data_IF_894272032435
#
_entry.id   IF_894272032435
#
_cell.length_a   1.000
_cell.length_b   1.000
_cell.length_c   1.000
_cell.angle_alpha   90.00
_cell.angle_beta   90.00
_cell.angle_gamma   90.00
#
_symmetry.space_group_name_H-M   'P 1'
#
loop_
_entity.id
_entity.type
_entity.pdbx_description
1 polymer ?
#
# COMPACT_ATOMS: atom_id res chain seq x y z
N UNK A 1 -5.70 -7.40 -12.17
CA UNK A 1 -4.81 -5.89 -12.00
C UNK A 1 -3.76 -6.10 -12.05
N UNK A 2 -3.28 -7.07 -10.72
CA UNK A 2 -1.98 -7.16 -10.85
C UNK A 2 -0.75 -7.48 -12.14
N UNK A 3 -1.08 -8.27 -12.98
CA UNK A 3 -1.04 -9.26 -14.06
C UNK A 3 -0.31 -7.32 -14.83
N UNK A 4 -1.57 -7.15 -14.89
CA UNK A 4 -1.33 -5.95 -15.76
C UNK A 4 -0.02 -4.66 -15.58
N UNK A 5 -0.23 -4.97 -14.02
CA UNK A 5 0.58 -3.87 -13.55
C UNK A 5 2.21 -4.34 -13.48
N UNK A 6 2.28 -5.69 -13.27
CA UNK A 6 3.31 -6.49 -13.56
C UNK A 6 4.24 -6.70 -14.94
N UNK A 7 3.27 -6.86 -16.16
CA UNK A 7 3.74 -6.42 -17.36
C UNK A 7 4.40 -5.34 -17.55
N UNK A 8 3.95 -3.85 -16.93
CA UNK A 8 4.81 -2.63 -17.22
C UNK A 8 5.74 -2.76 -16.36
N UNK A 9 5.75 -3.20 -15.36
CA UNK A 9 7.28 -3.06 -14.73
C UNK A 9 8.34 -3.71 -15.32
N UNK A 10 8.20 -5.22 -15.86
CA UNK A 10 8.51 -6.03 -16.88
C UNK A 10 9.37 -5.18 -17.86
N UNK A 11 8.34 -4.64 -18.88
CA UNK A 11 8.60 -4.13 -20.09
C UNK A 11 9.58 -3.22 -19.53
N UNK A 12 9.11 -1.72 -18.63
CA UNK A 12 10.36 -1.28 -18.22
C UNK A 12 11.75 -1.30 -18.08
N UNK A 13 12.12 -2.50 -17.07
CA UNK A 13 13.16 -3.06 -17.29
C UNK A 13 14.23 -3.79 -18.29
N UNK A 14 12.76 -4.63 -18.98
CA UNK A 14 13.79 -4.95 -20.45
C UNK A 14 13.88 -3.95 -21.81
N UNK A 15 13.34 -3.14 -21.93
CA UNK A 15 13.61 -1.66 -22.75
C UNK A 15 13.91 -1.03 -22.05
N UNK A 16 14.32 -0.41 -20.84
CA UNK A 16 14.56 0.12 -20.88
C UNK A 16 13.87 1.97 -20.58
N UNK A 17 12.51 1.91 -20.23
CA UNK A 17 11.70 2.77 -20.58
C UNK A 17 10.81 3.13 -19.42
N UNK A 18 10.13 4.40 -19.14
CA UNK A 18 9.09 4.44 -18.29
C UNK A 18 7.79 4.51 -18.95
N UNK A 19 7.03 3.51 -17.76
CA UNK A 19 5.65 3.70 -18.34
C UNK A 19 5.00 3.40 -16.85
N UNK A 20 4.22 4.33 -16.77
CA UNK A 20 2.92 5.14 -16.10
C UNK A 20 2.06 4.00 -16.10
N UNK A 21 1.28 3.42 -14.75
CA UNK A 21 0.01 3.20 -14.91
C UNK A 21 -0.82 3.57 -13.39
N UNK A 22 -2.45 3.90 -13.73
CA UNK A 22 -3.15 4.31 -13.28
C UNK A 22 -3.98 3.21 -12.58
N UNK A 23 -4.04 2.65 -11.95
CA UNK A 23 -5.13 1.60 -11.77
C UNK A 23 -6.83 2.12 -11.51
N UNK A 24 -7.69 2.51 -12.49
CA UNK A 24 -8.99 3.10 -12.56
C UNK A 24 -9.86 1.96 -12.13
N UNK A 25 -10.59 2.61 -11.35
CA UNK A 25 -12.11 1.74 -11.34
C UNK A 25 -12.88 1.71 -12.38
N UNK A 26 -13.22 0.16 -12.78
CA UNK A 26 -14.02 -0.25 -13.78
C UNK A 26 -15.36 0.38 -13.61
N UNK A 27 -15.91 1.18 -14.71
CA UNK A 27 -17.66 1.69 -14.83
C UNK A 27 -18.00 0.93 -16.13
N UNK A 28 -18.96 0.51 -15.81
CA UNK A 28 -19.89 -0.36 -17.15
C UNK A 28 -20.63 1.19 -17.95
N UNK A 29 -20.74 0.92 -19.56
CA UNK A 29 -20.74 1.62 -20.28
C UNK A 29 -22.61 1.77 -20.48
N UNK A 30 -23.04 0.75 -19.71
CA UNK A 30 -24.91 0.55 -20.14
C UNK A 30 -25.34 -0.04 -18.47
N UNK A 31 -26.68 0.46 -18.64
CA UNK A 31 -27.68 -0.74 -17.80
C UNK A 31 -27.62 1.01 -16.63
N UNK A 32 -28.26 1.03 -15.39
CA UNK A 32 -28.53 1.49 -14.49
C UNK A 32 -27.60 1.89 -13.34
N UNK A 33 -26.37 0.49 -13.37
CA UNK A 33 -24.95 0.90 -13.35
C UNK A 33 -23.87 1.76 -13.45
N UNK A 34 -24.51 2.39 -14.70
CA UNK A 34 -23.39 3.39 -15.61
C UNK A 34 -23.91 4.68 -14.98
N UNK A 35 -24.83 4.88 -14.06
CA UNK A 35 -25.16 6.18 -13.69
C UNK A 35 -24.61 6.50 -12.45
N UNK A 36 -24.00 5.71 -11.66
CA UNK A 36 -23.64 5.89 -11.09
C UNK A 36 -21.99 5.23 -10.44
N UNK A 37 -21.09 5.97 -9.31
CA UNK A 37 -20.18 5.43 -9.36
C UNK A 37 -20.04 4.21 -8.20
N UNK A 38 -20.69 3.08 -8.06
CA UNK A 38 -20.88 2.58 -7.35
C UNK A 38 -21.23 1.13 -7.66
N UNK A 39 -20.64 0.70 -8.85
CA UNK A 39 -20.79 -0.36 -9.62
C UNK A 39 -19.32 -1.33 -9.02
N UNK A 40 -19.26 -2.52 -8.71
CA UNK A 40 -18.19 -3.32 -8.05
C UNK A 40 -18.29 -4.82 -9.06
N UNK A 41 -17.38 -4.84 -9.73
CA UNK A 41 -17.68 -5.99 -10.74
C UNK A 41 -17.56 -7.31 -9.66
N UNK A 42 -18.14 -8.68 -10.21
CA UNK A 42 -17.90 -9.91 -9.84
C UNK A 42 -16.99 -10.48 -8.99
N UNK A 43 -15.57 -9.59 -9.36
CA UNK A 43 -14.50 -10.30 -8.37
C UNK A 43 -13.92 -9.30 -7.73
N UNK A 44 -14.43 -8.56 -7.01
CA UNK A 44 -13.83 -7.19 -6.21
C UNK A 44 -15.07 -7.10 -5.70
N UNK A 45 -14.76 -6.68 -4.23
CA UNK A 45 -15.39 -6.12 -2.77
C UNK A 45 -14.94 -4.97 -2.80
N UNK A 46 -15.22 -4.54 -1.18
CA UNK A 46 -15.76 -3.04 -0.97
C UNK A 46 -13.85 -3.04 -0.49
N UNK A 47 -13.38 -4.75 0.30
CA UNK A 47 -12.37 -4.30 0.99
C UNK A 47 -11.27 -4.39 0.05
N UNK A 48 -11.32 -4.95 -0.83
CA UNK A 48 -10.53 -5.12 -2.08
C UNK A 48 -10.18 -3.32 -2.76
N UNK A 49 -11.01 -3.01 -2.85
CA UNK A 49 -11.07 -1.69 -3.59
C UNK A 49 -10.44 -0.39 -2.57
N UNK A 50 -10.76 -0.93 -1.23
CA UNK A 50 -10.04 0.06 0.00
C UNK A 50 -8.39 -0.16 -0.21
N UNK A 51 -8.58 -1.60 -0.10
CA UNK A 51 -7.04 -2.01 0.04
C UNK A 51 -5.68 -0.88 -1.35
N UNK A 52 -6.71 -1.21 -2.48
CA UNK A 52 -5.82 -0.30 -3.52
C UNK A 52 -6.41 0.46 -3.65
N UNK A 53 -6.86 1.38 -2.97
CA UNK A 53 -7.13 2.57 -2.87
C UNK A 53 -6.29 3.47 -1.33
N UNK A 54 -5.86 2.54 -0.71
CA UNK A 54 -4.96 2.33 0.31
C UNK A 54 -3.27 2.56 0.03
N UNK A 55 -3.17 1.94 -1.13
CA UNK A 55 -2.15 1.72 -1.81
C UNK A 55 -1.33 2.60 -2.46
N UNK A 56 -2.95 3.21 -3.61
CA UNK A 56 -2.95 4.20 -4.14
C UNK A 56 -2.67 5.93 -3.61
N UNK A 57 -3.15 6.11 -2.06
CA UNK A 57 -3.35 6.97 -1.47
C UNK A 57 -1.72 7.79 -1.27
N UNK A 58 -1.12 6.39 -1.30
CA UNK A 58 0.13 6.34 -0.44
C UNK A 58 1.37 6.53 -1.85
N UNK A 59 0.76 6.62 -2.77
CA UNK A 59 1.40 6.28 -4.08
C UNK A 59 1.77 7.52 -5.11
N UNK A 60 -0.17 8.48 -4.38
CA UNK A 60 -0.56 9.48 -4.84
C UNK A 60 -1.30 9.26 -6.44
N UNK A 61 -1.33 7.86 -6.33
CA UNK A 61 -1.99 7.25 -7.78
C UNK A 61 -1.52 6.81 -8.84
N UNK A 62 -0.16 7.25 -9.11
CA UNK A 62 1.18 6.60 -9.93
C UNK A 62 1.54 5.38 -9.61
N UNK A 63 1.18 4.54 -10.19
CA UNK A 63 2.57 2.97 -10.23
C UNK A 63 4.06 3.11 -10.79
N UNK A 64 4.69 3.80 -10.25
CA UNK A 64 5.93 3.85 -10.44
C UNK A 64 6.72 2.84 -11.01
N UNK A 65 7.42 2.51 -12.25
CA UNK A 65 8.18 1.53 -13.10
C UNK A 65 9.14 1.16 -12.20
N UNK A 66 9.71 1.32 -10.47
CA UNK A 66 10.46 0.65 -9.56
C UNK A 66 10.11 -0.64 -9.85
N UNK A 67 10.52 -1.82 -9.66
CA UNK A 67 10.54 -3.00 -9.01
C UNK A 67 10.49 -3.28 -7.87
N UNK A 68 11.45 -2.88 -7.36
CA UNK A 68 11.32 -2.55 -5.86
C UNK A 68 10.40 -2.24 -4.78
N UNK A 69 10.07 -1.27 -5.36
CA UNK A 69 9.02 -0.63 -5.41
C UNK A 69 7.09 -0.91 -5.44
N UNK A 70 7.05 -1.69 -6.73
CA UNK A 70 5.96 -2.11 -7.06
C UNK A 70 6.01 -3.51 -6.63
N UNK A 71 7.02 -4.31 -5.94
CA UNK A 71 6.86 -5.65 -5.41
C UNK A 71 6.63 -5.41 -3.98
N UNK A 72 6.90 -4.24 -3.23
CA UNK A 72 7.08 -4.18 -1.84
C UNK A 72 5.34 -3.59 -1.59
N UNK A 73 4.63 -2.63 -3.09
CA UNK A 73 3.69 -2.17 -2.77
C UNK A 73 2.31 -3.19 -2.95
N UNK A 74 2.72 -3.65 -4.15
CA UNK A 74 1.63 -4.79 -4.40
C UNK A 74 2.16 -6.16 -4.57
N UNK A 75 3.08 -6.45 -3.86
CA UNK A 75 3.56 -7.96 -3.30
C UNK A 75 4.57 -8.39 -4.46
N UNK A 76 5.16 -9.76 -4.45
CA UNK A 76 6.22 -10.20 -5.62
C UNK A 76 5.36 -11.17 -6.61
N UNK A 77 4.15 -11.16 -5.77
CA UNK A 77 3.55 -12.70 -6.60
C UNK A 77 2.20 -12.61 -6.29
N UNK A 78 1.01 -13.14 -6.54
CA UNK A 78 0.17 -13.03 -6.98
C UNK A 78 -0.38 -13.21 -5.41
N UNK A 79 -0.06 -14.60 -4.69
CA UNK A 79 -0.48 -14.58 -3.34
C UNK A 79 -0.40 -13.08 -2.64
N UNK A 80 1.47 -12.72 -2.64
CA UNK A 80 1.45 -11.72 -1.72
C UNK A 80 0.74 -10.69 -2.10
N UNK A 81 -0.21 -10.42 -3.42
CA UNK A 81 -0.78 -9.24 -3.48
C UNK A 81 -2.48 -9.32 -2.74
N UNK A 82 -2.60 -11.09 -2.90
CA UNK A 82 -4.21 -11.05 -2.18
C UNK A 82 -4.03 -10.88 -0.62
N UNK A 83 -3.00 -11.03 -0.27
CA UNK A 83 -2.73 -10.97 1.47
C UNK A 83 -2.75 -9.47 1.72
N UNK A 84 -2.31 -8.60 0.63
CA UNK A 84 -2.03 -7.20 0.70
C UNK A 84 -3.42 -7.06 0.83
N UNK A 85 -4.71 -7.07 -0.32
CA UNK A 85 -5.80 -7.26 -0.60
C UNK A 85 -6.61 -7.25 1.09
N UNK A 86 -6.29 -8.19 1.42
CA UNK A 86 -6.95 -8.55 3.28
C UNK A 86 -6.19 -7.86 4.08
N UNK A 87 -4.89 -7.31 3.83
CA UNK A 87 -4.42 -6.48 5.29
C UNK A 87 -5.23 -5.13 5.54
N UNK A 88 -5.38 -5.17 6.95
CA UNK A 88 -6.30 -4.28 7.05
C UNK A 88 -5.49 -2.13 6.46
N UNK A 89 -6.40 -1.68 6.16
CA UNK A 89 -6.04 -0.33 5.10
C UNK A 89 -4.88 0.42 6.30
N UNK A 90 -4.80 0.68 6.93
CA UNK A 90 -4.30 1.18 8.82
C UNK A 90 -2.50 0.76 8.17
N UNK A 91 -2.78 -0.38 8.35
CA UNK A 91 -1.35 -0.90 8.02
C UNK A 91 -0.33 -0.95 6.65
N UNK A 92 -1.49 -1.03 5.46
CA UNK A 92 -1.06 -0.44 4.43
C UNK A 92 -0.45 1.06 4.43
N UNK A 93 -1.20 1.84 4.18
CA UNK A 93 -0.89 3.38 4.75
C UNK A 93 0.32 3.17 5.23
N UNK A 94 0.52 2.79 7.19
CA UNK A 94 1.47 3.17 7.67
C UNK A 94 2.74 2.19 7.97
N UNK A 95 2.67 1.38 6.69
CA UNK A 95 3.56 -0.41 7.04
C UNK A 95 4.26 -0.12 7.57
N UNK A 96 5.57 0.75 7.27
CA UNK A 96 6.80 0.88 7.91
C UNK A 96 6.68 0.74 9.70
N UNK A 97 5.85 1.73 9.89
CA UNK A 97 5.82 2.09 11.33
C UNK A 97 5.31 0.00 11.87
N UNK A 98 3.91 0.04 11.68
CA UNK A 98 3.34 -1.51 11.60
C UNK A 98 4.28 -2.77 11.49
N UNK A 99 5.28 -2.42 10.44
CA UNK A 99 6.47 -3.56 10.40
C UNK A 99 7.57 -3.58 10.88
N UNK A 100 8.46 -2.46 11.26
CA UNK A 100 9.44 -1.98 11.63
C UNK A 100 9.41 -2.26 13.26
N UNK A 101 7.95 -0.66 13.69
CA UNK A 101 8.46 -0.37 14.71
C UNK A 101 7.77 -0.55 15.65
N UNK A 102 6.26 -1.56 14.88
CA UNK A 102 5.60 -2.05 16.32
C UNK A 102 5.29 -3.33 16.05
N UNK A 103 6.11 -4.15 15.03
CA UNK A 103 5.82 -5.59 14.74
C UNK A 103 4.43 -6.13 14.53
N UNK A 104 3.06 -4.99 14.76
CA UNK A 104 2.16 -6.19 14.43
C UNK A 104 1.87 -6.57 13.23
N UNK A 105 2.32 -6.08 12.26
CA UNK A 105 2.68 -6.78 11.09
C UNK A 105 2.38 -8.29 10.48
N UNK A 106 3.26 -8.74 11.88
CA UNK A 106 3.74 -10.11 11.77
C UNK A 106 2.95 -10.91 12.36
N UNK A 107 2.40 -10.30 13.49
CA UNK A 107 1.55 -10.88 14.62
C UNK A 107 0.06 -11.01 13.41
N UNK A 108 -0.44 -10.40 12.68
CA UNK A 108 -1.83 -10.01 12.38
C UNK A 108 -1.20 -11.47 10.92
N UNK A 109 0.04 -11.59 10.07
CA UNK A 109 0.49 -12.39 9.96
C UNK A 109 0.19 -14.30 10.03
N UNK A 110 0.79 -14.30 11.28
CA UNK A 110 0.60 -15.47 11.84
C UNK A 110 -1.07 -16.17 12.13
N UNK A 111 -1.98 -14.89 12.69
CA UNK A 111 -2.96 -15.14 12.75
C UNK A 111 -3.91 -15.09 11.46
N UNK A 112 -3.57 -14.77 10.52
CA UNK A 112 -4.11 -14.42 9.22
C UNK A 112 -3.59 -16.30 8.84
N UNK A 113 -2.89 -16.69 8.66
CA UNK A 113 -1.90 -18.11 8.00
C UNK A 113 -2.92 -19.19 8.84
N UNK A 114 -2.95 -19.04 10.31
CA UNK A 114 -3.34 -19.98 11.41
C UNK A 114 -4.99 -20.17 11.34
N UNK A 115 -5.33 -19.34 10.58
CA UNK A 115 -6.90 -19.33 10.50
C UNK A 115 -7.22 -20.98 9.42
N UNK A 116 -8.20 -21.87 10.04
CA UNK A 116 -8.60 -22.90 9.20
C UNK A 116 -9.67 -22.50 8.35
N UNK A 117 -9.92 -23.42 7.34
CA UNK A 117 -10.61 -23.37 5.97
C UNK A 117 -12.22 -22.94 6.79
N UNK A 118 -12.77 -23.62 8.12
CA UNK A 118 -14.25 -23.33 8.40
C UNK A 118 -13.62 -21.95 9.17
N UNK A 119 -12.77 -21.50 9.35
CA UNK A 119 -12.84 -20.14 10.28
C UNK A 119 -12.52 -18.90 8.96
N UNK A 120 -11.87 -19.39 7.81
CA UNK A 120 -12.40 -18.50 6.99
C UNK A 120 -13.31 -18.51 6.28
N UNK A 121 -14.13 -19.35 6.06
CA UNK A 121 -15.89 -19.41 5.73
C UNK A 121 -16.37 -18.41 6.66
N UNK A 122 -16.21 -17.90 7.72
CA UNK A 122 -16.78 -17.16 8.73
C UNK A 122 -16.36 -15.72 8.13
N UNK A 123 -14.86 -15.55 8.69
CA UNK A 123 -14.49 -14.24 8.86
C UNK A 123 -14.41 -13.84 7.21
N UNK A 124 -13.92 -14.12 6.16
CA UNK A 124 -14.33 -14.01 4.62
C UNK A 124 -15.03 -12.76 4.58
N UNK A 125 -16.62 -13.09 4.57
CA UNK A 125 -17.63 -11.78 4.77
C UNK A 125 -17.22 -10.70 5.68
N UNK A 126 -17.18 -11.04 6.62
CA UNK A 126 -17.00 -9.69 7.63
C UNK A 126 -16.15 -9.24 6.70
N UNK A 127 -14.55 -9.84 6.21
CA UNK A 127 -13.51 -8.97 6.34
C UNK A 127 -13.73 -8.11 4.59
N UNK A 128 -14.67 -8.60 3.61
CA UNK A 128 -14.56 -8.29 2.38
C UNK A 128 -15.64 -7.03 2.35
N UNK A 129 -16.66 -7.29 3.51
CA UNK A 129 -18.03 -6.14 4.16
C UNK A 129 -16.95 -4.96 4.23
N UNK A 130 -16.14 -5.12 4.41
CA UNK A 130 -15.24 -3.84 5.00
C UNK A 130 -16.17 -2.72 6.29
N UNK A 131 -16.85 -3.96 6.66
CA UNK A 131 -17.52 -3.08 8.24
C UNK A 131 -17.09 -3.74 9.33
N UNK A 132 -16.13 -2.93 10.24
CA UNK A 132 -15.79 -3.41 11.23
C UNK A 132 -15.99 -2.43 12.69
N UNK A 133 -17.16 -2.20 12.98
CA UNK A 133 -17.62 -1.39 13.99
C UNK A 133 -18.33 -2.28 14.95
N UNK A 134 -19.18 -3.04 14.42
CA UNK A 134 -19.98 -4.47 15.41
C UNK A 134 -19.30 -5.02 15.24
N UNK A 135 -17.82 -5.87 14.66
CA UNK A 135 -17.63 -7.17 14.80
C UNK A 135 -17.70 -8.41 15.76
N UNK A 136 -17.79 -7.73 16.49
CA UNK A 136 -17.74 -8.79 18.03
C UNK A 136 -19.34 -9.64 17.93
N UNK A 137 -20.94 -9.14 17.33
CA UNK A 137 -21.75 -9.16 17.07
C UNK A 137 -22.11 -10.48 15.59
N UNK A 138 -20.87 -10.41 15.26
CA UNK A 138 -20.73 -10.98 13.54
C UNK A 138 -20.12 -12.27 14.05
N UNK A 139 -19.38 -12.53 14.86
CA UNK A 139 -18.85 -14.16 14.83
C UNK A 139 -18.57 -14.65 16.19
N UNK A 140 -18.78 -15.74 16.71
CA UNK A 140 -18.32 -15.87 18.33
C UNK A 140 -16.68 -16.70 18.16
N UNK A 141 -16.17 -16.46 16.96
CA UNK A 141 -14.81 -17.48 17.03
C UNK A 141 -13.91 -17.17 17.42
N UNK A 142 -13.16 -17.26 18.51
CA UNK A 142 -12.08 -16.59 19.56
C UNK A 142 -10.75 -16.18 18.45
N UNK A 143 -10.63 -16.97 17.30
CA UNK A 143 -9.93 -16.82 16.26
C UNK A 143 -9.41 -15.49 15.17
N UNK A 144 -11.02 -15.65 14.88
CA UNK A 144 -11.44 -14.52 14.39
C UNK A 144 -11.90 -13.11 14.78
N UNK A 145 -12.25 -12.96 16.29
CA UNK A 145 -12.34 -12.09 16.95
C UNK A 145 -10.65 -11.29 17.19
N UNK A 146 -9.86 -12.12 17.17
CA UNK A 146 -8.48 -11.64 17.33
C UNK A 146 -8.23 -11.35 16.24
N UNK A 147 -8.11 -11.95 15.01
CA UNK A 147 -8.01 -11.09 13.96
C UNK A 147 -8.60 -10.01 13.54
N UNK A 148 -9.69 -9.79 13.40
CA UNK A 148 -10.79 -8.43 13.16
C UNK A 148 -10.62 -7.74 14.44
N UNK A 149 -9.71 -7.88 15.34
CA UNK A 149 -8.88 -6.69 16.22
C UNK A 149 -8.37 -5.51 15.35
N UNK A 150 -7.07 -6.13 14.37
CA UNK A 150 -6.30 -5.60 13.76
C UNK A 150 -7.31 -4.21 12.80
N UNK A 151 -8.51 -4.88 12.57
CA UNK A 151 -9.19 -3.98 11.46
C UNK A 151 -10.57 -2.97 11.71
N UNK A 152 -10.07 -2.95 13.24
CA UNK A 152 -10.81 -2.04 13.91
C UNK A 152 -10.29 -0.45 14.18
N UNK A 153 -8.76 -0.65 13.99
CA UNK A 153 -7.99 0.25 14.33
C UNK A 153 -8.52 1.61 12.94
N UNK A 154 -9.18 2.58 13.22
CA UNK A 154 -9.23 3.19 12.48
C UNK A 154 -8.05 4.40 11.92
N UNK A 155 -7.71 4.56 11.17
CA UNK A 155 -6.87 5.81 10.32
C UNK A 155 -6.99 7.43 11.29
N UNK A 156 -8.10 7.52 11.74
CA UNK A 156 -7.52 8.58 12.60
C UNK A 156 -7.29 8.37 13.90
N UNK A 157 -7.11 6.94 14.83
CA UNK A 157 -6.84 6.75 15.52
C UNK A 157 -5.18 6.93 16.16
N UNK A 158 -4.73 6.68 14.96
CA UNK A 158 -3.30 6.91 14.58
C UNK A 158 -3.25 8.18 14.93
N UNK A 159 -3.25 8.66 15.66
CA UNK A 159 -3.32 10.61 16.08
C UNK A 159 -1.79 10.97 15.22
N UNK A 160 -2.42 11.88 14.47
CA UNK A 160 -1.64 12.95 14.05
C UNK A 160 -0.74 13.83 15.32
N UNK A 161 -0.58 13.09 16.06
CA UNK A 161 0.07 14.11 17.28
C UNK A 161 1.02 12.70 18.24
N UNK A 162 0.93 11.69 17.36
CA UNK A 162 2.33 10.69 17.91
C UNK A 162 3.11 11.01 17.38
N UNK A 163 4.49 11.07 18.86
CA UNK A 163 5.53 11.87 18.57
C UNK A 163 6.36 11.05 17.50
N UNK A 164 6.19 9.61 17.38
CA UNK A 164 6.96 8.81 16.34
C UNK A 164 6.60 9.70 14.75
N UNK A 165 5.44 9.22 14.97
CA UNK A 165 4.67 9.70 13.57
C UNK A 165 4.73 11.05 13.23
N UNK A 166 4.80 11.85 13.61
CA UNK A 166 5.87 13.86 13.70
C UNK A 166 7.60 13.81 13.47
N UNK A 167 7.85 12.98 14.21
CA UNK A 167 9.72 12.88 14.06
C UNK A 167 9.69 12.36 12.52
N UNK A 168 8.99 11.38 12.25
CA UNK A 168 9.21 10.63 10.90
C UNK A 168 8.68 11.54 9.94
N UNK A 169 7.33 11.92 9.78
CA UNK A 169 7.30 12.88 9.39
C UNK A 169 8.65 13.75 8.71
N UNK A 170 8.71 14.64 9.84
CA UNK A 170 9.90 15.72 9.46
C UNK A 170 11.02 15.29 8.81
N UNK A 171 11.49 14.34 9.29
CA UNK A 171 12.75 13.27 8.90
C UNK A 171 12.74 13.15 7.23
N UNK A 172 11.48 12.95 6.76
CA UNK A 172 11.47 12.13 5.39
C UNK A 172 11.42 13.79 5.10
N UNK A 173 10.38 14.71 5.34
CA UNK A 173 9.99 16.43 4.38
C UNK A 173 11.45 16.75 4.29
N UNK A 174 12.79 16.81 4.82
CA UNK A 174 13.69 17.48 4.45
C UNK A 174 14.78 16.26 3.75
N UNK A 175 14.63 14.73 3.63
CA UNK A 175 15.18 13.93 2.59
C UNK A 175 15.08 14.61 1.35
N UNK A 176 13.59 14.87 1.44
CA UNK A 176 12.21 15.48 0.11
C UNK A 176 12.89 16.56 -0.38
N UNK A 177 13.75 17.14 0.65
CA UNK A 177 13.84 19.01 -0.30
C UNK A 177 15.47 18.58 -1.35
N UNK A 178 15.73 17.59 -1.16
CA UNK A 178 17.06 17.40 -2.22
C UNK A 178 17.54 16.57 -3.07
N UNK A 179 16.28 16.63 -3.60
CA UNK A 179 16.40 15.11 -4.48
C UNK A 179 15.89 15.93 -5.53
N UNK A 180 16.33 15.14 -7.71
CA UNK A 180 16.16 15.95 -8.72
C UNK A 180 14.90 15.48 -9.60
N UNK A 181 14.49 13.84 -8.89
CA UNK A 181 13.30 13.74 -9.51
C UNK A 181 11.87 14.09 -8.63
N UNK A 182 11.73 14.67 -7.74
CA UNK A 182 11.08 15.24 -6.87
C UNK A 182 9.29 14.98 -7.47
N UNK A 183 9.16 14.96 -8.49
CA UNK A 183 8.02 15.83 -8.74
C UNK A 183 6.69 14.49 -9.32
N UNK A 184 7.53 13.09 -9.38
CA UNK A 184 6.70 11.95 -10.23
C UNK A 184 6.65 10.93 -8.97
N UNK A 185 6.90 10.56 -7.54
CA UNK A 185 7.37 9.35 -7.31
C UNK A 185 6.97 9.52 -5.98
N UNK A 186 6.81 10.48 -4.73
CA UNK A 186 6.66 11.05 -3.55
C UNK A 186 5.79 10.89 -2.85
N UNK A 187 5.30 9.44 -2.16
CA UNK A 187 5.03 9.43 -0.64
C UNK A 187 5.50 7.98 -0.36
N UNK A 188 6.80 7.39 -0.12
CA UNK A 188 7.09 6.47 -0.16
C UNK A 188 8.40 6.72 1.37
N UNK A 189 8.14 6.65 2.44
CA UNK A 189 9.32 6.30 3.25
C UNK A 189 10.56 5.23 2.72
N UNK A 190 10.45 4.85 1.78
CA UNK A 190 11.27 3.74 1.46
C UNK A 190 12.54 4.48 0.72
N UNK A 191 13.92 4.82 1.25
CA UNK A 191 15.25 4.91 0.96
C UNK A 191 15.39 4.27 2.32
N UNK A 192 16.58 3.11 2.29
CA UNK A 192 17.65 2.54 2.38
C UNK A 192 18.84 2.77 1.99
N UNK A 193 19.34 4.12 1.84
CA UNK A 193 20.72 4.27 0.84
C UNK A 193 21.00 4.09 2.00
N UNK A 194 22.34 2.74 1.79
CA UNK A 194 23.14 2.41 2.19
C UNK A 194 24.49 2.92 1.55
N UNK A 195 24.77 4.17 1.99
CA UNK A 195 26.24 4.33 1.49
C UNK A 195 27.23 4.40 1.97
N UNK A 196 27.87 3.02 1.47
CA UNK A 196 29.17 2.74 2.01
C UNK A 196 29.94 3.09 0.68
N UNK A 197 30.69 3.90 0.87
CA UNK A 197 32.20 4.43 0.52
C UNK A 197 32.58 4.70 -0.95
N UNK A 198 32.67 6.01 -1.81
CA UNK A 198 33.47 6.28 -1.95
C UNK A 198 33.50 6.55 -3.67
N UNK A 199 33.55 7.67 -4.16
CA UNK A 199 34.96 8.30 -4.73
C UNK A 199 34.73 9.44 -5.43
N UNK A 200 35.87 10.67 -5.44
CA UNK A 200 35.77 11.52 -5.56
C UNK A 200 35.78 12.31 -6.72
N UNK A 201 35.28 13.62 -6.55
CA UNK A 201 35.55 15.05 -7.05
C UNK A 201 34.81 15.03 -8.68
N UNK A 202 34.26 16.30 -8.87
CA UNK A 202 35.03 16.91 -9.87
C UNK A 202 34.63 18.49 -9.62
N UNK A 203 35.00 19.71 -9.65
CA UNK A 203 34.29 20.90 -9.71
C UNK A 203 34.62 21.33 -11.23
N UNK A 204 33.51 22.41 -11.63
CA UNK A 204 33.60 23.40 -12.43
C UNK A 204 33.35 24.60 -12.36
N UNK A 205 33.84 25.53 -12.61
CA UNK A 205 33.93 26.86 -12.04
C UNK A 205 32.60 27.14 -13.59
N UNK A 206 31.67 27.79 -13.50
CA UNK A 206 30.54 28.70 -14.03
C UNK A 206 31.69 30.34 -13.66
N UNK A 207 32.51 30.86 -14.69
CA UNK A 207 32.61 32.42 -14.39
C UNK A 207 31.31 32.77 -15.35
N UNK A 208 30.68 34.01 -15.63
CA UNK A 208 29.83 34.66 -16.29
C UNK A 208 30.64 35.54 -16.68
N UNK A 209 29.93 35.54 -18.45
CA UNK A 209 30.54 36.66 -19.23
C UNK A 209 29.02 37.60 -19.15
N UNK A 210 29.50 38.58 -18.87
CA UNK A 210 29.03 39.86 -19.20
C UNK A 210 30.43 41.04 -18.65
#
# INVERSE_FOLDING_TARGET
LYNRLKINVELCENLNIYIYSFPMKYIPLYGEESKNREFIGKKWNRKFIRAIQSILNVTRGIVSPGRNFFEKAFGKNISEYHELLYMPETYIVYRKIFEEELGYTKIWREQFNNLSKDDWIEAKPIIESNEFQDYTSKTNNPKVLKLLKHYSVKNYDVKKDDIAFKKLRRKYDRLIKGDQFLNLTITYDFENVNKSNGIDTFRIHVEEKK
#
